data_IF_402965173867
#
_entry.id   IF_402965173867
#
_cell.length_a   1.000
_cell.length_b   1.000
_cell.length_c   1.000
_cell.angle_alpha   90.00
_cell.angle_beta   90.00
_cell.angle_gamma   90.00
#
_symmetry.space_group_name_H-M   'P 1'
#
loop_
_entity.id
_entity.type
_entity.pdbx_description
1 polymer ?
#
# COMPACT_ATOMS: atom_id res chain seq x y z
N UNK A 1 -8.12 -39.25 27.44
CA UNK A 1 -7.85 -38.41 26.44
C UNK A 1 -8.38 -36.45 26.52
N UNK A 2 -7.65 -35.90 27.42
CA UNK A 2 -7.73 -34.70 27.49
C UNK A 2 -7.93 -33.99 25.86
N UNK A 3 -9.41 -34.07 25.82
CA UNK A 3 -9.41 -32.69 24.17
C UNK A 3 -9.54 -31.46 24.36
N UNK A 4 -8.08 -31.00 23.66
CA UNK A 4 -7.66 -29.28 23.72
C UNK A 4 -9.31 -28.99 22.94
N UNK A 5 -10.02 -28.58 23.31
CA UNK A 5 -11.03 -27.33 22.90
C UNK A 5 -10.47 -26.31 22.59
N UNK A 6 -10.02 -26.25 20.94
CA UNK A 6 -9.01 -25.00 20.52
C UNK A 6 -10.48 -24.08 20.70
N UNK A 7 -9.95 -22.75 21.18
CA UNK A 7 -10.90 -21.51 21.24
C UNK A 7 -10.35 -20.46 20.08
N UNK A 8 -11.44 -21.63 18.38
CA UNK A 8 -11.51 -20.21 17.99
C UNK A 8 -12.73 -19.57 17.66
N UNK A 9 -12.63 -18.31 18.49
CA UNK A 9 -13.68 -17.37 18.76
C UNK A 9 -14.31 -16.71 17.57
N UNK A 10 -14.94 -17.69 16.70
CA UNK A 10 -15.96 -17.39 15.38
C UNK A 10 -16.59 -15.94 15.95
N UNK A 11 -16.70 -15.06 16.97
CA UNK A 11 -16.85 -14.07 17.22
C UNK A 11 -16.51 -12.91 17.61
N UNK A 12 -15.19 -12.44 17.15
CA UNK A 12 -14.51 -11.15 16.87
C UNK A 12 -15.34 -10.28 16.12
N UNK A 13 -16.03 -10.52 14.86
CA UNK A 13 -16.55 -9.33 13.58
C UNK A 13 -17.84 -10.15 13.09
N UNK A 14 -18.65 -8.88 14.17
CA UNK A 14 -20.46 -8.40 14.17
C UNK A 14 -20.41 -7.44 12.87
N UNK A 15 -19.62 -6.88 12.74
CA UNK A 15 -19.40 -5.47 11.35
C UNK A 15 -18.01 -6.23 10.36
N UNK A 16 -18.20 -6.68 9.39
CA UNK A 16 -16.79 -7.19 8.80
C UNK A 16 -15.95 -5.49 8.13
N UNK A 17 -16.44 -4.38 8.33
CA UNK A 17 -16.06 -3.18 8.29
C UNK A 17 -15.52 -2.51 9.65
N UNK A 18 -15.48 -3.18 10.86
CA UNK A 18 -14.67 -2.77 12.00
C UNK A 18 -13.47 -3.91 12.52
N UNK A 19 -12.32 -3.16 12.65
CA UNK A 19 -11.68 -4.41 13.17
C UNK A 19 -10.64 -3.13 13.65
N UNK A 20 -10.58 -3.44 14.66
CA UNK A 20 -9.75 -2.77 16.00
C UNK A 20 -8.64 -3.22 16.34
N UNK A 21 -7.58 -2.43 16.73
CA UNK A 21 -6.44 -3.01 16.94
C UNK A 21 -6.18 -3.83 17.87
N UNK A 22 -5.86 -5.13 17.67
CA UNK A 22 -5.48 -6.86 18.02
C UNK A 22 -3.83 -7.30 18.70
N UNK A 23 -4.57 -6.80 20.09
CA UNK A 23 -3.22 -7.08 21.00
C UNK A 23 -3.01 -8.30 21.89
N UNK A 24 -3.12 -9.34 21.08
CA UNK A 24 -3.44 -10.93 21.45
C UNK A 24 -3.11 -12.24 20.46
N UNK A 25 -2.20 -13.17 21.44
CA UNK A 25 -2.21 -14.04 20.20
C UNK A 25 -0.91 -14.22 19.36
N UNK A 26 -1.05 -14.95 18.11
CA UNK A 26 0.03 -14.65 17.12
C UNK A 26 -0.45 -14.94 15.66
N UNK A 27 0.21 -14.49 14.51
CA UNK A 27 -0.18 -15.05 13.18
C UNK A 27 1.12 -15.95 12.42
N UNK A 28 0.67 -16.74 11.91
CA UNK A 28 1.29 -17.65 10.81
C UNK A 28 1.35 -17.20 9.46
N UNK A 29 2.35 -16.70 9.41
CA UNK A 29 2.44 -15.79 8.12
C UNK A 29 2.03 -16.69 6.87
N UNK A 30 1.37 -16.42 6.08
CA UNK A 30 0.76 -17.13 4.83
C UNK A 30 1.88 -16.52 3.40
N UNK A 31 2.13 -17.71 2.60
CA UNK A 31 2.13 -17.19 1.09
C UNK A 31 1.47 -16.03 0.61
N UNK A 32 2.14 -15.14 -0.18
CA UNK A 32 1.73 -13.70 -0.52
C UNK A 32 1.32 -12.71 0.37
N UNK A 33 1.32 -12.91 1.82
CA UNK A 33 1.10 -11.78 3.14
C UNK A 33 1.86 -10.69 2.75
N UNK A 34 1.91 -9.64 3.43
CA UNK A 34 2.85 -8.63 3.38
C UNK A 34 2.68 -8.05 4.63
N UNK A 35 3.80 -7.52 5.72
CA UNK A 35 3.80 -6.84 7.04
C UNK A 35 2.37 -5.89 7.37
N UNK A 36 2.57 -5.32 6.00
CA UNK A 36 1.26 -3.89 6.03
C UNK A 36 -0.07 -5.01 5.97
N UNK A 37 -0.54 -6.05 4.91
CA UNK A 37 -1.70 -6.69 5.10
C UNK A 37 -2.03 -7.05 6.68
N UNK A 38 -1.37 -7.78 7.02
CA UNK A 38 -1.25 -8.06 8.19
C UNK A 38 -1.58 -7.45 9.33
N UNK A 39 -0.60 -6.17 9.39
CA UNK A 39 -0.97 -5.39 10.27
C UNK A 39 -2.53 -4.74 9.86
N UNK A 40 -3.04 -4.14 8.56
CA UNK A 40 -3.99 -3.76 8.54
C UNK A 40 -4.84 -4.87 8.67
N UNK A 41 -5.37 -5.95 8.71
CA UNK A 41 -6.11 -6.84 9.26
C UNK A 41 -6.22 -7.07 10.98
N UNK A 42 -5.22 -6.39 11.12
CA UNK A 42 -5.28 -6.92 12.81
C UNK A 42 -5.61 -5.62 13.42
N UNK A 43 -6.11 -4.21 12.83
CA UNK A 43 -6.04 -3.05 13.05
C UNK A 43 -4.59 -2.28 13.48
N UNK A 44 -3.85 -2.80 13.48
CA UNK A 44 -2.03 -2.29 13.90
C UNK A 44 -1.74 -1.22 12.94
N UNK A 45 -0.75 -0.52 13.18
CA UNK A 45 -0.04 0.00 12.62
C UNK A 45 1.55 -0.68 12.48
N UNK A 46 1.77 -0.78 10.83
CA UNK A 46 2.75 -2.00 10.32
C UNK A 46 3.67 -1.59 10.85
N UNK A 47 4.52 -0.19 12.00
CA UNK A 47 5.86 -0.17 12.08
C UNK A 47 5.93 -0.70 13.26
N UNK A 48 4.96 -0.73 14.31
CA UNK A 48 4.36 -0.93 15.60
C UNK A 48 4.93 -2.40 16.02
N UNK A 49 3.90 -3.05 14.95
CA UNK A 49 4.10 -4.36 14.97
C UNK A 49 4.70 -5.20 14.23
N UNK A 50 5.86 -4.38 13.74
CA UNK A 50 7.07 -4.76 12.87
C UNK A 50 8.38 -4.33 14.14
N UNK A 51 8.42 -3.50 15.06
CA UNK A 51 8.95 -3.19 15.79
C UNK A 51 9.05 -4.63 17.19
N UNK A 52 7.45 -4.78 17.33
CA UNK A 52 7.33 -5.30 18.33
C UNK A 52 7.54 -6.97 18.27
N UNK A 53 8.06 -7.33 16.20
CA UNK A 53 8.32 -8.25 16.21
C UNK A 53 10.05 -8.62 15.78
N UNK A 54 10.95 -7.35 15.87
CA UNK A 54 12.60 -7.12 15.37
C UNK A 54 12.58 -7.22 13.96
N UNK A 55 11.56 -6.65 13.22
CA UNK A 55 11.34 -6.60 12.33
C UNK A 55 12.01 -4.88 11.55
N UNK A 56 12.92 -4.98 10.56
CA UNK A 56 13.09 -3.26 10.37
C UNK A 56 12.57 -3.45 8.61
N UNK A 57 12.77 -1.93 8.02
CA UNK A 57 12.69 -1.74 6.68
C UNK A 57 13.97 -2.73 5.84
N UNK A 58 13.42 -2.69 5.07
CA UNK A 58 12.41 -3.32 3.89
C UNK A 58 11.09 -3.80 4.65
N UNK A 59 10.86 -4.26 6.41
CA UNK A 59 9.84 -4.70 6.20
C UNK A 59 9.63 -6.23 5.75
N UNK A 60 10.54 -7.23 5.53
CA UNK A 60 10.37 -8.32 4.42
C UNK A 60 9.95 -9.44 5.97
N UNK A 61 8.51 -10.30 5.31
CA UNK A 61 8.66 -11.12 5.84
C UNK A 61 8.21 -12.77 5.06
N UNK A 62 8.34 -13.88 5.74
CA UNK A 62 8.51 -15.10 5.01
C UNK A 62 7.17 -15.52 5.33
N UNK A 63 7.08 -16.79 4.46
CA UNK A 63 5.63 -17.49 4.40
C UNK A 63 5.96 -18.76 6.11
N UNK A 64 5.49 -19.07 6.74
CA UNK A 64 5.87 -20.16 8.19
C UNK A 64 6.36 -18.90 9.57
N UNK A 65 6.54 -17.59 9.08
CA UNK A 65 7.21 -17.14 10.31
C UNK A 65 5.81 -16.76 10.80
N UNK A 66 6.31 -16.73 12.68
CA UNK A 66 5.07 -16.17 13.61
C UNK A 66 5.73 -14.65 13.87
N UNK A 67 4.40 -14.29 13.85
CA UNK A 67 4.09 -12.88 14.07
C UNK A 67 3.61 -12.68 15.42
N UNK A 68 3.95 -11.89 16.41
CA UNK A 68 3.41 -12.04 17.69
C UNK A 68 2.59 -10.97 17.94
N UNK A 69 0.91 -10.86 17.74
CA UNK A 69 0.13 -9.67 18.21
C UNK A 69 0.39 -9.44 19.72
N UNK A 70 0.23 -10.51 20.71
CA UNK A 70 0.26 -9.74 22.23
C UNK A 70 1.48 -8.44 22.28
N UNK A 71 2.27 -8.71 21.54
CA UNK A 71 3.20 -7.62 21.85
C UNK A 71 2.78 -6.34 21.50
N UNK A 72 3.06 -4.89 22.01
CA UNK A 72 3.22 -3.62 21.80
C UNK A 72 4.79 -3.03 21.32
N UNK A 73 4.81 -2.46 20.33
CA UNK A 73 5.98 -2.43 19.53
C UNK A 73 6.13 -0.69 20.21
N UNK A 74 7.28 -0.13 20.06
CA UNK A 74 7.57 1.43 19.87
C UNK A 74 7.50 1.82 18.09
N UNK A 75 6.69 3.33 17.99
CA UNK A 75 6.62 3.58 16.33
C UNK A 75 7.91 4.33 16.62
N UNK A 76 9.36 3.57 16.43
CA UNK A 76 10.58 4.48 16.38
C UNK A 76 10.44 5.48 14.96
N UNK A 77 10.32 6.59 15.01
CA UNK A 77 10.68 7.66 14.20
C UNK A 77 11.88 7.29 13.05
N UNK A 78 11.86 6.27 12.16
CA UNK A 78 12.93 6.00 11.52
C UNK A 78 13.87 7.17 10.84
N UNK A 79 15.00 7.88 11.53
CA UNK A 79 15.67 8.90 10.66
C UNK A 79 15.60 8.29 9.50
N UNK A 80 15.49 9.02 8.42
CA UNK A 80 15.39 8.78 6.91
C UNK A 80 16.82 7.87 7.00
N UNK A 81 16.58 6.22 6.05
CA UNK A 81 17.85 5.76 5.81
C UNK A 81 18.89 6.26 4.67
N UNK A 82 20.03 6.89 5.21
CA UNK A 82 21.15 7.14 4.43
C UNK A 82 21.25 6.38 3.20
N UNK A 83 21.04 6.53 2.47
CA UNK A 83 21.51 6.19 1.00
C UNK A 83 22.98 5.12 0.82
N UNK A 84 22.39 3.78 0.50
CA UNK A 84 23.62 3.14 0.79
C UNK A 84 24.92 3.76 -0.15
N UNK A 85 26.28 3.16 0.35
CA UNK A 85 26.84 3.74 0.14
C UNK A 85 27.27 3.69 -1.77
N UNK A 86 27.24 4.45 -2.59
CA UNK A 86 27.66 3.82 -3.71
C UNK A 86 28.58 3.48 -3.96
N UNK A 87 28.43 1.89 -4.20
CA UNK A 87 29.52 1.22 -5.21
C UNK A 87 30.25 1.99 -6.23
N UNK A 88 31.27 2.42 -5.93
CA UNK A 88 32.27 2.94 -7.42
C UNK A 88 32.18 1.86 -8.18
N UNK A 89 32.00 1.89 -9.29
CA UNK A 89 32.11 1.16 -10.31
C UNK A 89 33.17 1.34 -11.17
N UNK A 90 33.93 -0.35 -10.93
CA UNK A 90 35.32 -0.33 -11.63
C UNK A 90 35.56 0.05 -12.72
N UNK A 91 37.08 0.60 -12.79
CA UNK A 91 37.39 1.70 -14.08
C UNK A 91 37.94 0.93 -15.37
N UNK A 92 37.62 1.15 -16.50
CA UNK A 92 37.55 1.02 -17.73
C UNK A 92 39.08 0.43 -17.80
N UNK A 93 39.46 -0.98 -18.54
CA UNK A 93 41.19 -1.05 -18.87
C UNK A 93 41.22 -0.43 -20.16
N UNK A 94 42.04 0.12 -20.81
CA UNK A 94 42.66 0.80 -22.17
C UNK A 94 42.69 -0.09 -22.77
N UNK A 95 41.78 -0.15 -24.42
CA UNK A 95 42.12 -0.65 -25.46
C UNK A 95 43.33 -1.19 -26.42
N UNK A 96 43.18 -1.75 -26.71
CA UNK A 96 44.35 -1.50 -27.74
C UNK A 96 43.66 -1.87 -29.29
N UNK A 97 44.16 -1.17 -30.05
CA UNK A 97 44.13 -0.55 -31.46
C UNK A 97 44.57 -1.28 -32.74
N UNK A 98 43.26 -1.48 -33.57
CA UNK A 98 44.05 -1.81 -35.03
C UNK A 98 42.97 -1.65 -36.03
N UNK A 99 42.84 -0.94 -37.62
CA UNK A 99 42.11 0.09 -37.83
C UNK A 99 41.07 -0.74 -39.00
N UNK A 100 40.09 0.54 -39.70
CA UNK A 100 39.03 0.46 -39.86
C UNK A 100 39.77 0.25 -41.95
N UNK A 101 38.45 -0.14 -42.70
CA UNK A 101 37.83 1.11 -43.32
C UNK A 101 36.63 1.48 -44.13
N UNK A 102 35.96 2.60 -43.82
CA UNK A 102 34.98 3.19 -44.50
C UNK A 102 34.04 2.41 -45.21
N UNK A 103 32.47 2.98 -45.01
CA UNK A 103 31.93 4.17 -46.09
C UNK A 103 31.25 5.07 -45.72
N UNK A 104 30.47 6.27 -45.60
CA UNK A 104 29.72 7.19 -46.07
C UNK A 104 27.94 7.05 -45.50
N UNK A 105 27.43 7.74 -44.96
CA UNK A 105 27.08 9.56 -44.89
C UNK A 105 25.99 9.56 -43.89
N UNK A 106 25.77 10.80 -43.29
CA UNK A 106 24.73 11.32 -42.09
C UNK A 106 23.33 11.70 -41.97
N UNK A 107 22.89 11.52 -40.97
CA UNK A 107 21.91 12.07 -40.61
C UNK A 107 21.52 12.25 -38.95
N UNK A 108 22.36 13.44 -38.53
CA UNK A 108 22.22 13.92 -37.05
C UNK A 108 20.30 13.99 -36.98
N UNK A 109 20.17 13.07 -36.09
CA UNK A 109 18.84 13.50 -34.95
C UNK A 109 19.24 13.80 -33.62
N UNK A 110 18.81 15.09 -33.26
CA UNK A 110 19.47 15.40 -32.02
C UNK A 110 19.04 14.68 -30.43
N UNK A 111 19.91 14.35 -29.72
CA UNK A 111 19.71 13.44 -28.67
C UNK A 111 19.04 13.70 -27.38
N UNK A 112 17.55 13.41 -27.35
CA UNK A 112 17.05 13.60 -26.46
C UNK A 112 17.65 13.60 -24.98
N UNK A 113 17.43 15.01 -24.25
CA UNK A 113 17.63 14.84 -22.78
C UNK A 113 17.41 13.86 -22.02
N UNK A 114 18.21 12.56 -21.61
CA UNK A 114 18.03 11.38 -20.86
C UNK A 114 16.71 11.71 -19.10
N UNK A 115 15.90 10.88 -19.19
CA UNK A 115 14.98 11.15 -17.99
C UNK A 115 15.92 11.55 -16.64
N UNK A 116 16.08 12.48 -16.29
CA UNK A 116 16.41 12.56 -14.62
C UNK A 116 15.67 12.08 -13.78
N UNK A 117 16.07 10.89 -13.11
CA UNK A 117 15.87 10.43 -12.03
C UNK A 117 15.46 11.48 -10.87
N UNK A 118 14.72 12.10 -10.89
CA UNK A 118 14.67 12.76 -9.49
C UNK A 118 14.12 12.20 -8.73
N UNK A 119 15.34 11.90 -7.56
CA UNK A 119 14.96 11.76 -6.45
C UNK A 119 13.77 11.62 -5.53
N UNK A 120 13.37 10.62 -5.03
CA UNK A 120 12.18 10.85 -3.99
C UNK A 120 12.34 11.51 -2.80
N UNK A 121 13.39 12.10 -2.24
CA UNK A 121 13.41 12.48 -1.21
C UNK A 121 13.57 13.24 -0.34
N UNK A 122 12.32 14.57 -1.01
CA UNK A 122 11.94 15.68 -0.92
C UNK A 122 10.71 15.87 -1.03
N UNK A 123 9.32 15.15 -0.98
CA UNK A 123 8.18 15.57 -0.59
C UNK A 123 7.87 15.10 0.49
N UNK A 124 8.29 15.23 1.42
CA UNK A 124 7.83 14.86 3.08
C UNK A 124 7.34 16.64 3.67
N UNK A 125 6.41 16.97 3.32
CA UNK A 125 5.64 18.16 3.77
C UNK A 125 4.64 18.17 3.82
N UNK A 126 3.58 17.67 3.00
CA UNK A 126 2.21 17.64 2.63
C UNK A 126 1.89 16.52 1.65
N UNK A 127 0.71 15.65 1.94
CA UNK A 127 0.28 15.22 0.84
C UNK A 127 -0.81 15.52 0.33
N UNK A 128 -0.77 16.29 -0.56
CA UNK A 128 -1.50 16.37 -2.26
C UNK A 128 -2.55 15.58 -2.36
N UNK A 129 -3.95 14.93 -1.37
CA UNK A 129 -4.86 14.37 -1.73
C UNK A 129 -5.90 14.88 -2.82
N UNK A 130 -6.36 13.71 -3.38
CA UNK A 130 -7.01 13.51 -4.47
C UNK A 130 -8.23 12.65 -4.49
N UNK A 131 -9.27 12.65 -4.97
CA UNK A 131 -10.60 12.28 -5.26
C UNK A 131 -10.30 10.70 -6.23
N UNK A 132 -10.27 9.49 -5.16
CA UNK A 132 -9.47 8.39 -6.34
C UNK A 132 -11.07 8.14 -6.61
N UNK A 133 -12.67 8.44 -7.07
CA UNK A 133 -13.44 8.53 -8.33
C UNK A 133 -14.41 9.76 -8.15
N UNK A 134 -14.47 9.90 -9.66
CA UNK A 134 -15.47 11.11 -9.84
C UNK A 134 -17.07 11.10 -9.22
N UNK A 135 -17.39 9.91 -8.64
CA UNK A 135 -18.69 9.55 -8.07
C UNK A 135 -18.97 10.50 -7.32
N UNK A 136 -20.65 10.22 -5.89
CA UNK A 136 -21.32 10.59 -5.38
C UNK A 136 -20.69 9.76 -4.46
N UNK A 137 -20.41 10.37 -3.51
CA UNK A 137 -20.35 9.40 -1.58
C UNK A 137 -21.78 8.84 -1.38
N UNK A 138 -21.99 7.28 -1.36
CA UNK A 138 -22.94 6.81 -0.73
C UNK A 138 -22.89 6.32 0.35
N UNK A 139 -21.91 6.32 1.36
CA UNK A 139 -21.65 6.49 2.60
C UNK A 139 -20.38 7.03 3.23
N UNK A 140 -20.99 7.52 4.76
CA UNK A 140 -19.51 8.44 4.84
C UNK A 140 -18.61 7.28 5.83
N UNK A 141 -17.70 8.04 6.57
CA UNK A 141 -16.91 7.72 7.58
C UNK A 141 -17.80 8.04 8.80
N UNK A 142 -17.34 6.70 9.92
CA UNK A 142 -18.34 6.57 11.21
C UNK A 142 -17.61 5.52 11.74
N UNK A 143 -17.68 6.33 12.91
CA UNK A 143 -16.93 5.31 14.07
C UNK A 143 -18.06 4.61 15.25
N UNK A 144 -19.47 5.11 14.86
CA UNK A 144 -20.45 4.37 15.74
C UNK A 144 -21.86 4.02 14.88
N UNK A 145 -22.62 3.63 15.10
CA UNK A 145 -23.82 3.36 14.15
C UNK A 145 -23.36 2.16 13.39
N UNK A 146 -23.50 2.19 11.74
CA UNK A 146 -23.14 1.71 11.15
C UNK A 146 -21.96 1.95 10.63
N UNK A 147 -20.94 1.19 11.32
CA UNK A 147 -19.38 1.62 10.78
C UNK A 147 -19.26 1.49 9.60
N UNK A 148 -17.98 2.24 9.05
CA UNK A 148 -17.36 2.88 7.96
C UNK A 148 -15.88 3.33 8.41
N UNK A 149 -14.95 2.72 8.09
CA UNK A 149 -13.76 2.63 8.70
C UNK A 149 -13.36 3.74 6.87
N UNK A 150 -13.77 4.33 6.17
CA UNK A 150 -13.37 4.57 5.08
C UNK A 150 -15.10 5.63 4.39
N UNK A 151 -14.78 5.85 3.18
CA UNK A 151 -16.54 6.45 2.51
C UNK A 151 -16.21 5.19 1.31
N UNK A 152 -17.41 5.18 0.64
CA UNK A 152 -18.07 4.76 0.11
C UNK A 152 -18.67 4.84 -1.25
N UNK A 153 -17.38 5.15 -2.24
CA UNK A 153 -18.44 5.84 -3.50
C UNK A 153 -18.56 5.04 -4.61
N UNK A 154 -19.98 5.63 -5.48
CA UNK A 154 -20.59 4.99 -6.50
C UNK A 154 -20.06 5.00 -7.58
N UNK A 155 -20.32 4.04 -8.31
CA UNK A 155 -19.41 3.82 -9.89
C UNK A 155 -19.84 2.56 -10.51
N UNK A 156 -19.54 2.48 -11.83
CA UNK A 156 -20.36 1.36 -12.45
C UNK A 156 -18.85 0.86 -12.42
N UNK A 157 -19.32 -0.77 -12.91
CA UNK A 157 -17.88 -2.18 -13.25
C UNK A 157 -16.94 -0.97 -14.74
N UNK A 158 -15.87 -1.18 -13.97
CA UNK A 158 -14.98 -0.96 -15.21
C UNK A 158 -14.69 0.18 -15.31
N UNK A 159 -15.41 1.63 -14.11
CA UNK A 159 -14.90 2.78 -14.12
C UNK A 159 -13.46 3.13 -13.19
N UNK A 160 -12.31 3.65 -13.73
CA UNK A 160 -11.45 4.08 -13.05
C UNK A 160 -11.06 4.38 -11.87
N UNK A 161 -10.54 3.61 -11.04
CA UNK A 161 -9.93 4.40 -9.77
C UNK A 161 -8.55 4.47 -9.92
N UNK A 162 -8.39 5.72 -9.23
CA UNK A 162 -6.92 6.40 -9.42
C UNK A 162 -6.56 6.36 -8.15
N UNK A 163 -5.03 6.86 -7.71
CA UNK A 163 -4.51 6.59 -6.79
C UNK A 163 -4.65 7.80 -6.14
N UNK A 164 -5.30 8.18 -5.09
CA UNK A 164 -5.24 9.61 -4.21
C UNK A 164 -4.20 10.50 -4.38
N UNK A 165 -2.51 9.53 -3.70
CA UNK A 165 -2.23 10.54 -3.51
C UNK A 165 -0.62 9.54 -4.29
N UNK A 166 0.33 10.45 -4.59
CA UNK A 166 1.34 9.70 -4.69
C UNK A 166 2.12 8.99 -3.89
N UNK A 167 2.76 7.61 -3.71
CA UNK A 167 3.08 6.14 -3.25
C UNK A 167 3.51 5.35 -3.88
N UNK A 168 3.93 4.52 -3.12
CA UNK A 168 4.38 2.60 -3.08
C UNK A 168 3.16 2.06 -2.53
N UNK A 169 3.07 0.94 -3.70
CA UNK A 169 1.73 0.22 -3.55
C UNK A 169 2.35 -0.93 -2.26
N UNK A 170 2.07 -1.22 -1.32
CA UNK A 170 2.44 -2.41 -0.23
C UNK A 170 1.28 -3.18 -0.03
N UNK A 171 0.04 -3.44 -0.59
CA UNK A 171 -0.70 -4.69 -1.20
C UNK A 171 -1.65 -4.35 -2.60
N UNK A 172 -1.40 -5.93 -2.74
CA UNK A 172 -2.17 -5.79 -3.90
C UNK A 172 -2.89 -6.85 -4.28
N UNK A 173 -4.21 -7.39 -3.70
CA UNK A 173 -4.38 -8.65 -3.73
C UNK A 173 -6.09 -9.32 -3.46
N UNK A 174 -6.30 -10.19 -2.58
CA UNK A 174 -7.48 -10.17 -2.04
C UNK A 174 -7.59 -11.38 -0.93
N UNK A 175 -6.79 -11.14 -0.54
CA UNK A 175 -6.32 -11.92 0.71
C UNK A 175 -6.92 -11.49 2.09
N UNK A 176 -7.27 -10.36 2.00
CA UNK A 176 -8.23 -9.62 3.42
C UNK A 176 -9.98 -9.72 3.44
N UNK A 177 -10.35 -10.36 4.30
CA UNK A 177 -11.62 -10.08 3.95
C UNK A 177 -12.27 -9.13 4.53
N UNK A 178 -13.37 -8.71 3.79
CA UNK A 178 -14.27 -7.75 4.20
C UNK A 178 -14.05 -6.83 2.99
N UNK A 179 -12.78 -6.85 2.14
CA UNK A 179 -11.96 -5.50 0.98
C UNK A 179 -12.11 -6.00 -0.24
N UNK A 180 -12.37 -7.60 -0.66
CA UNK A 180 -12.50 -7.82 -2.01
C UNK A 180 -10.95 -7.84 -2.66
N UNK A 181 -10.92 -7.35 -4.27
CA UNK A 181 -9.88 -6.89 -4.54
C UNK A 181 -9.18 -5.36 -3.72
N UNK A 182 -8.08 -5.79 -3.24
CA UNK A 182 -7.80 -4.66 -2.47
C UNK A 182 -6.05 -4.04 -2.87
N UNK A 183 -5.71 -2.75 -2.87
CA UNK A 183 -4.27 -2.25 -3.16
C UNK A 183 -4.83 -1.03 -2.12
N UNK A 184 -3.39 -1.32 -1.21
CA UNK A 184 -3.05 -0.34 0.38
C UNK A 184 -1.65 0.29 -0.93
N UNK A 185 -2.01 1.36 -0.52
CA UNK A 185 -0.55 2.41 -0.87
C UNK A 185 -0.22 3.40 0.14
N UNK A 186 1.14 2.75 0.26
CA UNK A 186 1.90 3.71 1.60
C UNK A 186 2.54 5.43 0.72
N UNK A 187 2.13 6.37 1.79
CA UNK A 187 2.86 7.56 1.04
C UNK A 187 3.27 8.53 1.55
N UNK A 188 3.49 8.13 2.86
CA UNK A 188 4.86 8.55 4.10
C UNK A 188 4.48 7.78 4.83
N UNK A 189 5.28 7.89 6.21
CA UNK A 189 5.23 7.18 6.95
C UNK A 189 4.21 7.32 7.91
N UNK A 190 3.37 8.37 7.97
CA UNK A 190 1.95 8.25 8.79
C UNK A 190 0.89 8.00 8.21
N UNK A 191 1.12 8.31 6.80
CA UNK A 191 -0.41 7.84 5.67
C UNK A 191 -0.19 6.69 4.92
N UNK A 192 -1.25 5.67 5.16
CA UNK A 192 -1.58 4.82 4.16
C UNK A 192 -3.15 4.84 3.71
N UNK A 193 -3.17 4.39 2.26
CA UNK A 193 -4.67 4.74 1.36
C UNK A 193 -4.87 3.05 1.28
N UNK A 194 -5.97 3.01 1.13
CA UNK A 194 -6.70 2.13 0.53
C UNK A 194 -7.87 1.73 -0.44
N UNK A 195 -8.11 1.10 -1.44
CA UNK A 195 -8.95 1.12 -2.46
C UNK A 195 -9.68 -0.22 -2.30
N UNK A 196 -10.58 -0.25 -2.45
CA UNK A 196 -11.20 -1.65 -2.08
C UNK A 196 -12.58 -2.38 -3.17
N UNK A 197 -12.82 -3.20 -3.04
CA UNK A 197 -14.13 -3.92 -4.05
C UNK A 197 -13.95 -3.64 -5.51
N UNK A 198 -12.57 -3.87 -5.98
CA UNK A 198 -12.23 -3.57 -7.57
C UNK A 198 -12.50 -4.65 -8.11
N UNK A 199 -13.06 -4.58 -9.30
CA UNK A 199 -12.76 -6.22 -10.40
C UNK A 199 -11.60 -6.61 -10.83
N UNK A 200 -10.77 -5.81 -10.43
CA UNK A 200 -9.35 -5.49 -11.55
C UNK A 200 -8.23 -4.61 -10.85
N UNK A 201 -6.97 -5.35 -10.18
CA UNK A 201 -6.09 -4.40 -10.36
C UNK A 201 -5.02 -4.48 -11.25
N UNK A 202 -4.54 -3.21 -11.54
CA UNK A 202 -3.55 -2.78 -12.56
C UNK A 202 -2.29 -2.80 -12.27
N UNK A 203 -2.22 -2.37 -10.86
CA UNK A 203 -0.97 -2.50 -10.31
C UNK A 203 -0.34 -3.56 -9.46
N UNK A 204 1.06 -3.81 -8.98
CA UNK A 204 1.21 -4.97 -8.07
C UNK A 204 2.23 -4.13 -6.96
N UNK A 205 2.37 -5.57 -5.91
CA UNK A 205 3.45 -4.81 -4.60
C UNK A 205 4.57 -4.07 -5.74
N UNK A 206 4.91 -3.58 -4.49
CA UNK A 206 6.35 -2.59 -4.81
C UNK A 206 6.21 -1.70 -5.80
N UNK A 207 5.14 -1.43 -6.59
CA UNK A 207 5.25 -0.49 -7.71
C UNK A 207 4.91 0.77 -7.15
N UNK A 208 6.08 2.10 -7.85
CA UNK A 208 5.38 3.50 -7.58
C UNK A 208 4.40 4.10 -8.58
N UNK A 209 3.24 4.73 -7.33
CA UNK A 209 2.34 5.19 -8.14
C UNK A 209 2.30 7.05 -8.11
N UNK A 210 1.90 7.39 -9.07
CA UNK A 210 1.23 8.89 -8.77
C UNK A 210 -0.16 8.97 -8.36
N UNK A 211 -0.03 10.36 -7.82
CA UNK A 211 -1.62 10.94 -7.58
C UNK A 211 -2.16 10.91 -8.92
N UNK A 212 -3.38 10.89 -8.96
CA UNK A 212 -4.01 10.30 -10.09
C UNK A 212 -3.96 9.39 -11.05
N UNK A 213 -3.04 8.54 -11.22
CA UNK A 213 -2.76 7.34 -12.26
C UNK A 213 -4.03 6.20 -11.76
N UNK A 214 -4.50 5.18 -12.68
CA UNK A 214 -5.38 4.35 -12.89
C UNK A 214 -4.39 3.44 -12.15
N UNK A 215 -5.07 2.68 -11.26
CA UNK A 215 -4.59 1.80 -10.24
C UNK A 215 -5.38 0.74 -10.12
N UNK A 216 -6.73 0.73 -10.83
CA UNK A 216 -7.36 -0.62 -10.64
C UNK A 216 -8.24 -0.19 -11.45
N UNK A 217 -9.68 -1.13 -11.69
CA UNK A 217 -10.95 -0.74 -12.19
C UNK A 217 -11.79 -1.36 -11.10
N UNK A 218 -13.10 -0.16 -11.26
CA UNK A 218 -13.99 -0.39 -9.83
C UNK A 218 -14.96 -1.55 -10.21
N UNK A 219 -15.27 -2.23 -9.14
CA UNK A 219 -16.50 -3.18 -9.03
C UNK A 219 -17.07 -3.73 -8.25
N UNK A 220 -17.84 -4.80 -7.44
CA UNK A 220 -18.08 -4.87 -6.47
C UNK A 220 -17.67 -6.62 -5.52
N UNK A 221 -16.49 -6.62 -6.06
CA UNK A 221 -15.98 -7.55 -5.56
C UNK A 221 -15.75 -7.87 -3.84
N UNK A 222 -16.39 -8.55 -3.16
CA UNK A 222 -16.72 -8.81 -1.49
C UNK A 222 -17.89 -7.82 -1.31
N UNK A 223 -18.15 -7.40 -2.18
CA UNK A 223 -19.88 -6.62 -1.77
C UNK A 223 -20.95 -6.92 -2.97
N UNK A 224 -22.43 -6.39 -2.90
CA UNK A 224 -23.61 -6.65 -3.19
C UNK A 224 -23.63 -6.05 -4.42
N UNK A 225 -23.08 -4.34 -4.67
CA UNK A 225 -23.36 -3.56 -5.25
C UNK A 225 -21.90 -2.49 -5.79
N UNK A 226 -22.02 -2.29 -7.08
CA UNK A 226 -20.67 -1.83 -7.52
C UNK A 226 -20.55 -0.27 -6.46
N UNK A 227 -19.07 -0.13 -6.23
CA UNK A 227 -18.56 0.77 -5.66
C UNK A 227 -16.98 0.62 -5.43
N UNK A 228 -16.76 1.82 -5.00
CA UNK A 228 -15.02 1.73 -4.65
C UNK A 228 -15.10 2.27 -2.85
N UNK A 229 -15.27 1.30 -1.90
CA UNK A 229 -14.56 1.70 -0.28
C UNK A 229 -13.21 2.66 -0.60
N UNK A 230 -12.95 3.51 0.07
CA UNK A 230 -12.11 4.11 0.05
C UNK A 230 -11.81 4.44 1.80
N UNK A 231 -10.31 4.09 2.09
CA UNK A 231 -9.91 4.45 3.26
C UNK A 231 -8.56 4.72 3.56
N UNK A 232 -8.26 6.38 4.53
CA UNK A 232 -7.15 6.86 4.58
C UNK A 232 -6.84 6.39 5.69
N UNK A 233 -5.23 6.08 6.63
CA UNK A 233 -4.87 5.62 7.63
C UNK A 233 -3.83 6.56 7.69
N UNK A 234 -3.77 6.73 9.54
CA UNK A 234 -3.04 7.86 9.93
C UNK A 234 -2.50 7.39 11.36
N UNK A 235 -1.10 6.67 10.92
CA UNK A 235 -0.45 5.80 12.17
C UNK A 235 -1.27 4.27 12.41
N UNK A 236 -1.83 3.93 11.02
CA UNK A 236 -2.39 2.83 11.18
C UNK A 236 -4.12 3.06 12.07
N UNK A 237 -4.50 3.75 12.36
CA UNK A 237 -5.81 3.77 12.72
C UNK A 237 -6.69 4.87 11.81
N UNK A 238 -7.81 3.75 11.05
CA UNK A 238 -8.42 4.77 10.17
C UNK A 238 -9.13 6.10 10.51
N UNK A 239 -9.04 6.76 9.51
CA UNK A 239 -9.49 8.39 9.88
C UNK A 239 -10.43 8.95 8.58
N UNK A 240 -11.48 9.95 8.82
CA UNK A 240 -11.94 10.68 7.93
C UNK A 240 -12.05 10.89 6.30
N UNK A 241 -11.95 10.52 5.42
CA UNK A 241 -11.07 10.63 4.41
C UNK A 241 -11.74 12.16 3.38
N UNK A 242 -12.88 12.69 3.83
CA UNK A 242 -13.73 14.05 3.86
C UNK A 242 -12.92 14.69 4.62
N UNK A 243 -11.89 14.18 5.68
CA UNK A 243 -10.84 15.88 6.11
C UNK A 243 -9.65 16.25 5.29
N UNK A 244 -9.23 15.06 4.24
CA UNK A 244 -8.25 15.27 3.63
C UNK A 244 -8.43 15.43 2.30
N UNK A 245 -9.18 15.05 1.51
CA UNK A 245 -9.82 15.43 0.39
C UNK A 245 -10.67 16.67 0.03
N UNK A 246 -10.18 17.15 -1.27
CA UNK A 246 -10.50 18.43 -1.72
C UNK A 246 -11.76 18.45 -1.65
N UNK A 247 -12.08 19.74 -0.99
CA UNK A 247 -14.10 19.95 -1.36
C UNK A 247 -14.48 19.59 -2.93
N UNK A 248 -16.10 19.85 -2.87
CA UNK A 248 -16.65 19.66 -4.05
C UNK A 248 -18.04 20.27 -3.67
#
# INVERSE_FOLDING_TARGET
>A
MLGLSGCNTNAIYGDDLYNPPVYWGSHVVKPGETLYGIAWRYGRDYRELGDANGLAPPWNIRAGQVLRLDKKGTIRQTAQASPPPRQSAPAPRPSTRAPAPTASKPAARAAAPAPQTRTSSQVASDIRWNWPHSGTVIANFSESGKVNKGIDIAGNPGDAVKAAASGSVVYAGNGLLGYGNLIIVNHNEHYLSAYAHNRKILVQEGEEVKAGQVIAELGSSGTDKPMLHFEIRKNGNPVDPARYLPRR
#
